data_IF_203964256237
#
_entry.id   IF_203964256237
#
_cell.length_a   1.000
_cell.length_b   1.000
_cell.length_c   1.000
_cell.angle_alpha   90.00
_cell.angle_beta   90.00
_cell.angle_gamma   90.00
#
_symmetry.space_group_name_H-M   'P 1'
#
loop_
_entity.id
_entity.type
_entity.pdbx_description
1 polymer ?
#
# COMPACT_ATOMS: atom_id res chain seq x y z
N UNK A 1 -55.20 -8.03 0.98
CA UNK A 1 -53.84 -6.93 0.38
C UNK A 1 -53.39 -8.29 -1.03
N UNK A 2 -53.52 -6.95 -2.39
CA UNK A 2 -53.80 -7.78 -3.80
C UNK A 2 -51.64 -7.64 -4.00
N UNK A 3 -52.02 -9.40 -4.91
CA UNK A 3 -50.68 -10.20 -5.18
C UNK A 3 -50.21 -8.69 -6.17
N UNK A 4 -50.70 -8.11 -6.73
CA UNK A 4 -49.84 -6.97 -7.82
C UNK A 4 -49.44 -5.54 -6.63
N UNK A 5 -50.05 -5.18 -5.24
CA UNK A 5 -49.47 -4.27 -3.95
C UNK A 5 -47.93 -4.74 -3.46
N UNK A 6 -47.78 -6.19 -3.28
CA UNK A 6 -46.92 -6.92 -3.03
C UNK A 6 -45.65 -7.04 -4.17
N UNK A 7 -45.67 -7.23 -5.22
CA UNK A 7 -44.96 -7.91 -6.44
C UNK A 7 -44.20 -6.14 -6.35
N UNK A 8 -45.09 -4.89 -6.36
CA UNK A 8 -44.53 -3.82 -6.61
C UNK A 8 -43.72 -3.14 -5.86
N UNK A 9 -44.07 -3.68 -4.44
CA UNK A 9 -43.03 -3.27 -3.32
C UNK A 9 -41.73 -3.89 -3.55
N UNK A 10 -41.91 -5.34 -4.22
CA UNK A 10 -40.84 -6.58 -3.99
C UNK A 10 -40.03 -5.72 -5.15
N UNK A 11 -40.00 -5.12 -6.13
CA UNK A 11 -39.29 -4.26 -7.08
C UNK A 11 -38.79 -3.28 -6.60
N UNK A 12 -39.80 -2.21 -6.05
CA UNK A 12 -39.53 -1.11 -5.18
C UNK A 12 -38.07 -1.43 -4.12
N UNK A 13 -38.62 -2.25 -3.56
CA UNK A 13 -37.26 -2.77 -2.53
C UNK A 13 -36.26 -3.10 -3.27
N UNK A 14 -36.11 -3.91 -4.06
CA UNK A 14 -35.18 -4.66 -4.95
C UNK A 14 -33.96 -3.63 -5.54
N UNK A 15 -34.95 -2.57 -6.23
CA UNK A 15 -34.33 -1.19 -6.69
C UNK A 15 -33.58 -0.22 -5.74
N UNK A 16 -34.12 0.09 -4.30
CA UNK A 16 -33.77 0.43 -3.15
C UNK A 16 -32.71 0.02 -3.05
N UNK A 17 -32.52 -1.66 -2.57
CA UNK A 17 -31.49 -2.17 -2.34
C UNK A 17 -30.11 -1.94 -3.55
N UNK A 18 -30.06 -2.71 -4.33
CA UNK A 18 -29.09 -2.29 -5.54
C UNK A 18 -28.50 -0.50 -5.72
N UNK A 19 -29.58 0.20 -5.50
CA UNK A 19 -29.59 1.95 -5.25
C UNK A 19 -28.10 2.08 -4.22
N UNK A 20 -28.16 1.33 -2.88
CA UNK A 20 -26.93 1.43 -1.80
C UNK A 20 -25.84 1.23 -1.95
N UNK A 21 -25.42 0.38 -3.24
CA UNK A 21 -24.15 -0.03 -3.69
C UNK A 21 -23.45 -0.43 -2.22
N UNK A 22 -24.08 -1.47 -1.48
CA UNK A 22 -23.34 -2.36 -0.50
C UNK A 22 -22.46 -3.69 -0.77
N UNK A 23 -21.99 -4.25 -0.19
CA UNK A 23 -21.60 -5.65 -0.06
C UNK A 23 -22.59 -6.35 0.56
N UNK A 24 -23.02 -7.62 -0.25
CA UNK A 24 -23.53 -8.82 -0.11
C UNK A 24 -24.15 -8.90 1.55
N UNK A 25 -23.12 -8.95 2.52
CA UNK A 25 -23.18 -9.19 3.92
C UNK A 25 -23.90 -8.24 4.57
N UNK A 26 -23.71 -6.74 4.16
CA UNK A 26 -24.56 -5.60 4.81
C UNK A 26 -25.92 -5.64 3.96
N UNK A 27 -26.40 -5.94 2.92
CA UNK A 27 -27.33 -6.43 2.16
C UNK A 27 -28.16 -7.02 2.82
N UNK A 28 -27.81 -8.37 2.81
CA UNK A 28 -28.82 -9.53 3.76
C UNK A 28 -29.38 -8.78 5.24
N UNK A 29 -28.02 -7.97 5.80
CA UNK A 29 -28.44 -7.42 7.02
C UNK A 29 -30.08 -6.23 6.61
N UNK A 30 -29.70 -5.75 5.42
CA UNK A 30 -30.78 -5.02 5.77
C UNK A 30 -32.00 -5.16 5.04
N UNK A 31 -31.85 -6.99 4.61
CA UNK A 31 -32.80 -8.06 4.22
C UNK A 31 -33.89 -8.37 5.33
N UNK A 32 -33.36 -8.64 6.50
CA UNK A 32 -33.91 -8.95 8.12
C UNK A 32 -34.49 -7.92 8.24
N UNK A 33 -34.32 -6.75 8.20
CA UNK A 33 -35.08 -5.87 8.73
C UNK A 33 -36.50 -5.60 9.19
N UNK A 34 -37.41 -5.86 10.21
CA UNK A 34 -38.48 -5.67 10.25
C UNK A 34 -39.34 -4.99 9.19
N UNK A 35 -40.39 -5.24 8.43
CA UNK A 35 -41.29 -4.37 7.53
C UNK A 35 -41.47 -2.93 7.54
N UNK A 36 -41.69 -2.44 8.65
CA UNK A 36 -42.24 -1.22 9.39
C UNK A 36 -40.96 -0.40 9.05
N UNK A 37 -39.45 -1.32 9.39
CA UNK A 37 -38.59 -0.06 9.11
C UNK A 37 -38.33 -0.86 7.51
N UNK A 38 -38.65 -1.46 6.64
CA UNK A 38 -38.07 -1.12 5.36
C UNK A 38 -38.96 -0.44 4.83
N UNK A 39 -40.50 -0.51 5.23
CA UNK A 39 -41.02 0.79 4.62
C UNK A 39 -40.62 2.33 4.88
N UNK A 40 -40.10 2.25 6.24
CA UNK A 40 -39.32 3.79 5.90
C UNK A 40 -38.64 4.40 5.66
N UNK A 41 -37.44 2.67 5.73
CA UNK A 41 -36.27 2.98 4.39
C UNK A 41 -36.51 3.81 2.77
N UNK A 42 -37.77 2.79 2.12
CA UNK A 42 -38.35 3.75 1.49
C UNK A 42 -38.97 4.83 1.25
N UNK A 43 -39.50 4.77 2.55
CA UNK A 43 -40.46 6.69 2.16
C UNK A 43 -39.17 7.48 2.22
N UNK A 44 -38.02 7.44 3.24
CA UNK A 44 -36.95 7.72 3.08
C UNK A 44 -35.81 8.61 1.95
N UNK A 45 -35.95 6.87 1.09
CA UNK A 45 -35.37 6.87 -0.29
C UNK A 45 -36.47 7.57 -1.68
N UNK A 46 -37.39 7.72 -1.29
CA UNK A 46 -38.50 8.38 -2.52
C UNK A 46 -38.36 9.75 -2.58
N UNK A 47 -38.02 10.31 -0.66
CA UNK A 47 -38.16 12.26 -0.70
C UNK A 47 -36.66 12.44 -0.89
N UNK A 48 -35.48 11.65 -1.19
CA UNK A 48 -34.74 12.23 -1.45
C UNK A 48 -34.31 12.41 -3.14
N UNK A 49 -34.12 13.38 -2.72
CA UNK A 49 -33.51 14.05 -4.42
C UNK A 49 -32.43 15.03 -4.59
N UNK A 50 -31.30 15.16 -5.41
CA UNK A 50 -30.17 15.36 -5.15
C UNK A 50 -30.55 16.92 -5.43
N UNK A 51 -29.59 17.54 -5.02
CA UNK A 51 -29.90 18.99 -4.70
C UNK A 51 -30.07 19.50 -6.39
N UNK A 52 -28.49 18.84 -7.14
CA UNK A 52 -28.17 19.07 -8.34
C UNK A 52 -27.96 17.47 -9.46
N UNK A 53 -28.31 17.92 -11.06
CA UNK A 53 -27.56 16.86 -11.46
C UNK A 53 -26.30 16.36 -11.62
N UNK A 54 -26.00 15.46 -11.94
CA UNK A 54 -24.83 14.86 -11.91
C UNK A 54 -24.25 16.18 -13.28
N UNK A 55 -24.94 16.03 -14.61
CA UNK A 55 -24.33 16.72 -15.72
C UNK A 55 -24.02 18.22 -15.06
N UNK A 56 -24.92 19.40 -13.70
CA UNK A 56 -24.43 20.28 -13.80
C UNK A 56 -23.21 20.51 -12.86
N UNK A 57 -22.63 19.51 -11.90
CA UNK A 57 -21.67 19.47 -11.73
C UNK A 57 -20.14 19.10 -11.87
N UNK A 58 -20.42 18.28 -13.06
CA UNK A 58 -19.57 17.87 -14.52
C UNK A 58 -19.11 19.39 -15.10
N UNK A 59 -20.30 20.02 -15.42
CA UNK A 59 -20.22 21.33 -16.43
C UNK A 59 -19.64 22.37 -15.43
N UNK A 60 -19.36 22.63 -13.74
CA UNK A 60 -18.68 22.86 -13.47
C UNK A 60 -17.28 22.90 -13.02
N UNK A 61 -17.34 21.71 -12.81
CA UNK A 61 -15.71 21.09 -12.99
C UNK A 61 -14.98 21.47 -14.21
N UNK A 62 -15.59 21.76 -14.93
CA UNK A 62 -15.17 21.36 -16.58
C UNK A 62 -15.22 22.77 -16.66
N UNK A 63 -15.65 24.07 -15.94
CA UNK A 63 -15.45 25.30 -16.15
C UNK A 63 -14.64 25.79 -15.28
N UNK A 64 -13.84 25.20 -13.90
CA UNK A 64 -12.94 25.49 -13.06
C UNK A 64 -11.49 25.79 -14.27
N UNK A 65 -11.03 27.05 -13.28
CA UNK A 65 -10.12 27.77 -14.42
C UNK A 65 -8.57 27.45 -13.05
N UNK A 66 -7.54 27.01 -13.66
CA UNK A 66 -6.48 26.81 -12.57
C UNK A 66 -5.57 28.49 -13.35
N UNK A 67 -5.08 29.54 -12.30
CA UNK A 67 -3.96 30.20 -12.62
C UNK A 67 -3.97 31.34 -13.94
N UNK A 68 -5.00 31.79 -13.98
CA UNK A 68 -4.81 33.20 -14.93
C UNK A 68 -4.50 34.23 -14.21
N UNK A 69 -4.05 34.53 -12.78
CA UNK A 69 -3.99 35.33 -11.91
C UNK A 69 -2.42 35.17 -11.99
N UNK A 70 -1.55 35.04 -12.40
CA UNK A 70 -0.49 35.15 -12.56
C UNK A 70 0.24 36.84 -13.79
N UNK A 71 -0.91 36.96 -14.50
CA UNK A 71 -0.75 38.17 -15.77
C UNK A 71 -1.63 39.63 -15.33
N UNK A 72 -2.50 39.11 -14.16
CA UNK A 72 -3.67 40.66 -13.96
C UNK A 72 -3.02 41.05 -12.37
N UNK A 73 -3.08 42.16 -12.32
CA UNK A 73 -2.89 43.00 -10.79
C UNK A 73 -3.67 42.31 -9.77
N UNK A 74 -5.09 41.77 -10.36
CA UNK A 74 -5.46 41.11 -9.27
C UNK A 74 -5.76 39.42 -9.50
N UNK A 75 -5.23 38.78 -8.49
CA UNK A 75 -6.24 37.16 -8.75
C UNK A 75 -7.44 37.22 -7.81
N UNK A 76 -8.80 36.99 -8.83
CA UNK A 76 -9.58 36.30 -8.25
C UNK A 76 -9.49 35.72 -7.00
N UNK A 77 -9.39 36.15 -5.67
CA UNK A 77 -9.77 35.37 -4.66
C UNK A 77 -10.83 34.01 -4.47
N UNK A 78 -11.72 35.12 -5.53
CA UNK A 78 -13.25 33.92 -5.33
C UNK A 78 -12.81 32.63 -6.67
N UNK A 79 -12.34 32.26 -7.26
CA UNK A 79 -12.20 31.41 -8.04
C UNK A 79 -11.50 30.03 -7.11
N UNK A 80 -10.80 30.35 -6.92
CA UNK A 80 -10.00 29.05 -5.75
C UNK A 80 -10.86 28.52 -4.98
N UNK A 81 -11.96 29.67 -4.35
CA UNK A 81 -12.72 29.44 -3.32
C UNK A 81 -13.79 28.74 -4.02
N UNK A 82 -14.26 29.30 -5.35
CA UNK A 82 -15.58 28.77 -5.96
C UNK A 82 -15.02 27.12 -6.18
N UNK A 83 -14.05 26.63 -6.52
CA UNK A 83 -13.45 25.67 -6.95
C UNK A 83 -13.36 24.43 -5.30
N UNK A 84 -12.93 25.08 -4.47
CA UNK A 84 -13.25 24.18 -3.15
C UNK A 84 -14.25 24.12 -2.80
N UNK A 85 -15.50 24.94 -2.70
CA UNK A 85 -16.71 24.85 -2.79
C UNK A 85 -17.45 23.82 -3.75
N UNK A 86 -17.29 24.12 -4.87
CA UNK A 86 -18.26 22.66 -6.30
C UNK A 86 -17.46 21.87 -6.01
N UNK A 87 -16.32 21.50 -5.66
CA UNK A 87 -15.35 19.73 -5.22
C UNK A 87 -15.95 19.12 -4.13
N UNK A 88 -16.76 20.44 -3.32
CA UNK A 88 -17.12 19.88 -1.80
C UNK A 88 -18.29 19.55 -2.00
N UNK A 89 -19.00 20.23 -2.72
CA UNK A 89 -20.69 19.73 -2.99
C UNK A 89 -20.49 18.90 -3.80
N UNK A 90 -19.46 18.32 -4.71
CA UNK A 90 -19.38 17.24 -5.58
C UNK A 90 -19.16 16.00 -4.88
N UNK A 91 -17.80 15.68 -4.14
CA UNK A 91 -18.00 14.75 -3.01
C UNK A 91 -19.11 14.59 -2.01
N UNK A 92 -19.42 15.46 -1.94
CA UNK A 92 -21.30 15.09 -0.57
C UNK A 92 -21.88 14.32 -1.90
N UNK A 93 -22.09 15.05 -2.81
CA UNK A 93 -23.28 14.38 -3.77
C UNK A 93 -22.88 12.73 -4.01
N UNK A 94 -21.61 12.78 -4.75
CA UNK A 94 -21.31 11.18 -4.95
C UNK A 94 -21.29 10.69 -4.09
N UNK A 95 -21.07 10.94 -2.41
CA UNK A 95 -20.67 9.47 -1.04
C UNK A 95 -22.42 9.64 -1.06
N UNK A 96 -23.47 10.73 -1.25
CA UNK A 96 -24.61 10.62 -0.42
C UNK A 96 -25.78 10.50 -1.13
N UNK A 97 -25.77 10.42 -2.17
CA UNK A 97 -26.76 10.36 -3.59
C UNK A 97 -26.61 8.66 -3.81
N UNK A 98 -28.14 8.44 -4.33
CA UNK A 98 -28.08 7.23 -4.82
C UNK A 98 -27.11 6.68 -6.13
N UNK A 99 -26.43 5.42 -6.38
CA UNK A 99 -25.54 5.02 -7.13
C UNK A 99 -25.69 5.76 -8.65
N UNK A 100 -26.88 5.93 -9.27
CA UNK A 100 -27.21 6.02 -10.46
C UNK A 100 -26.70 7.30 -10.57
N UNK A 101 -26.89 8.17 -9.80
CA UNK A 101 -26.09 9.70 -9.69
C UNK A 101 -24.74 9.74 -9.61
N UNK A 102 -24.27 8.91 -9.37
CA UNK A 102 -22.67 7.96 -9.62
C UNK A 102 -22.22 7.83 -11.14
N UNK A 103 -23.48 7.11 -11.55
CA UNK A 103 -22.96 6.16 -12.53
C UNK A 103 -23.47 7.68 -13.90
N UNK A 104 -24.30 8.31 -13.61
CA UNK A 104 -24.84 10.15 -14.23
C UNK A 104 -23.32 10.35 -14.67
N UNK A 105 -22.49 10.65 -13.13
CA UNK A 105 -21.48 11.28 -13.21
C UNK A 105 -20.60 11.00 -14.29
N UNK A 106 -20.29 9.81 -13.91
CA UNK A 106 -19.27 9.11 -14.57
C UNK A 106 -19.71 9.10 -15.87
N UNK A 107 -20.62 8.67 -16.75
CA UNK A 107 -21.67 8.87 -18.24
C UNK A 107 -21.52 10.53 -18.74
N UNK A 108 -21.14 11.64 -17.95
CA UNK A 108 -20.65 12.48 -18.34
C UNK A 108 -19.20 13.38 -18.40
N UNK A 109 -18.64 12.02 -18.20
CA UNK A 109 -17.08 12.37 -18.15
C UNK A 109 -16.74 13.13 -17.23
N UNK A 110 -17.32 12.81 -16.13
CA UNK A 110 -17.02 13.37 -14.51
C UNK A 110 -15.73 13.31 -13.86
N UNK A 111 -15.57 11.62 -14.17
CA UNK A 111 -14.19 11.47 -13.79
C UNK A 111 -12.92 12.04 -14.52
N UNK A 112 -12.94 12.36 -15.81
CA UNK A 112 -12.06 12.75 -16.47
C UNK A 112 -12.01 14.13 -16.25
N UNK A 113 -13.00 14.99 -16.34
CA UNK A 113 -13.30 16.62 -15.17
C UNK A 113 -12.19 16.48 -14.17
N UNK A 114 -12.50 15.47 -13.27
CA UNK A 114 -12.18 15.74 -12.04
C UNK A 114 -10.32 15.67 -12.07
N UNK A 115 -9.87 14.32 -13.14
CA UNK A 115 -8.54 14.01 -13.48
C UNK A 115 -7.72 15.22 -13.70
N UNK A 116 -8.47 16.08 -14.77
CA UNK A 116 -7.76 17.47 -15.77
C UNK A 116 -7.85 18.10 -14.53
N UNK A 117 -8.24 18.47 -13.70
CA UNK A 117 -8.33 19.30 -12.46
C UNK A 117 -7.35 18.77 -11.83
N UNK A 118 -7.96 17.92 -11.40
CA UNK A 118 -6.54 17.94 -9.87
C UNK A 118 -5.23 17.57 -10.89
N UNK A 119 -4.94 17.49 -11.46
CA UNK A 119 -3.27 17.29 -12.41
C UNK A 119 -2.96 18.74 -12.53
N UNK A 120 -3.97 19.30 -13.34
CA UNK A 120 -3.93 21.26 -13.31
C UNK A 120 -2.97 21.83 -12.40
N UNK A 121 -3.76 21.48 -11.22
CA UNK A 121 -3.65 22.42 -9.52
C UNK A 121 -2.40 21.50 -9.60
N UNK A 122 -2.22 20.57 -9.08
CA UNK A 122 -0.98 19.61 -8.63
C UNK A 122 0.23 20.01 -9.29
N UNK A 123 0.03 20.09 -10.51
CA UNK A 123 1.46 20.61 -11.54
C UNK A 123 1.89 22.05 -11.02
N UNK A 124 0.75 22.75 -10.68
CA UNK A 124 0.90 24.48 -10.09
C UNK A 124 1.69 24.63 -9.31
N UNK A 125 1.03 23.71 -7.97
CA UNK A 125 1.80 23.19 -6.54
C UNK A 125 3.31 23.03 -6.87
N UNK A 126 3.60 22.10 -7.69
CA UNK A 126 4.59 21.41 -8.31
C UNK A 126 5.79 22.70 -8.66
N UNK A 127 5.55 23.16 -8.94
CA UNK A 127 6.07 25.05 -9.99
C UNK A 127 6.23 25.48 -9.02
N UNK A 128 5.46 25.87 -8.37
CA UNK A 128 5.48 27.08 -7.04
C UNK A 128 6.29 26.53 -6.05
N UNK A 129 5.45 25.66 -5.05
CA UNK A 129 6.31 25.39 -3.64
C UNK A 129 6.94 24.01 -3.70
N UNK A 130 6.73 23.26 -4.70
CA UNK A 130 8.06 22.12 -4.01
C UNK A 130 9.50 22.24 -5.21
N UNK A 131 9.66 22.41 -6.82
CA UNK A 131 10.90 23.21 -7.31
C UNK A 131 11.82 23.56 -6.87
N UNK A 132 11.14 24.86 -6.25
CA UNK A 132 12.23 25.70 -5.45
C UNK A 132 12.75 25.10 -4.51
N UNK A 133 12.08 24.42 -3.23
CA UNK A 133 12.41 23.40 -2.29
C UNK A 133 13.68 22.11 -2.85
N UNK A 134 13.18 21.67 -4.10
CA UNK A 134 13.73 20.72 -4.64
C UNK A 134 15.23 21.27 -4.95
N UNK A 135 15.14 22.45 -5.75
CA UNK A 135 16.87 22.81 -6.28
C UNK A 135 17.32 23.29 -4.68
N UNK A 136 16.51 23.55 -3.50
CA UNK A 136 17.61 24.21 -2.35
C UNK A 136 17.55 22.83 -1.82
N UNK A 137 17.40 21.45 -1.56
CA UNK A 137 17.89 20.57 -0.69
C UNK A 137 18.91 19.52 -1.85
N UNK A 138 18.54 19.92 -3.27
CA UNK A 138 19.76 18.99 -4.31
C UNK A 138 21.18 20.25 -3.89
N UNK A 139 21.29 21.51 -3.84
CA UNK A 139 22.20 22.44 -3.38
C UNK A 139 23.03 22.57 -1.99
N UNK A 140 21.83 21.83 -0.96
CA UNK A 140 22.72 21.90 0.39
C UNK A 140 23.44 19.90 0.09
N UNK A 141 22.42 18.74 -0.37
CA UNK A 141 23.27 18.29 -1.11
C UNK A 141 24.67 17.75 -1.87
N UNK A 142 24.66 18.90 -2.62
CA UNK A 142 25.71 18.99 -3.31
C UNK A 142 26.94 20.31 -2.45
N UNK A 143 26.78 20.24 -1.66
CA UNK A 143 27.53 21.11 -0.58
C UNK A 143 28.07 20.48 0.03
N UNK A 144 27.57 19.73 0.72
CA UNK A 144 27.89 18.58 2.08
C UNK A 144 29.11 17.45 0.83
N UNK A 145 27.92 17.22 -0.22
CA UNK A 145 29.11 16.24 -0.73
C UNK A 145 30.44 17.07 -1.47
N UNK A 146 30.44 18.30 -1.99
CA UNK A 146 31.36 18.99 -2.63
C UNK A 146 32.34 19.44 -1.10
N UNK A 147 32.19 19.22 -0.10
CA UNK A 147 33.00 19.75 0.93
C UNK A 147 33.77 18.15 1.47
N UNK A 148 33.52 17.07 0.74
CA UNK A 148 34.29 15.82 0.96
C UNK A 148 35.30 15.07 -0.47
N UNK A 149 35.32 15.93 -0.79
CA UNK A 149 36.32 15.60 -1.94
C UNK A 149 38.02 15.87 -1.69
N UNK A 150 38.49 14.90 -0.46
CA UNK A 150 39.83 14.63 -0.57
C UNK A 150 39.77 13.24 0.44
N UNK A 151 40.14 12.24 -0.06
CA UNK A 151 40.50 11.57 -0.39
C UNK A 151 39.90 10.11 1.19
N UNK A 152 39.66 9.25 1.36
CA UNK A 152 39.17 8.24 2.00
C UNK A 152 37.70 7.78 2.35
N UNK A 153 37.61 6.57 1.91
CA UNK A 153 36.28 6.02 2.52
C UNK A 153 35.97 5.81 4.45
N UNK A 154 35.49 5.99 5.14
CA UNK A 154 34.92 5.38 6.09
C UNK A 154 33.52 5.52 6.19
N UNK A 155 33.17 4.75 7.02
CA UNK A 155 31.26 5.27 7.79
C UNK A 155 31.07 5.81 8.24
N UNK A 156 29.88 6.70 7.94
CA UNK A 156 29.18 7.66 9.09
C UNK A 156 28.02 6.45 9.88
N UNK A 157 28.27 6.31 10.75
CA UNK A 157 27.89 6.16 11.95
C UNK A 157 28.72 7.29 13.36
N UNK A 158 27.31 7.60 13.53
CA UNK A 158 27.70 8.90 14.76
C UNK A 158 27.25 10.33 14.35
N UNK A 159 26.32 10.58 14.64
CA UNK A 159 25.90 12.60 14.86
C UNK A 159 24.81 12.58 15.55
N UNK A 160 24.77 11.88 16.09
CA UNK A 160 23.73 12.30 17.27
C UNK A 160 24.67 12.86 18.43
N UNK A 161 24.56 13.22 19.77
CA UNK A 161 25.63 13.77 21.01
C UNK A 161 26.72 14.67 20.28
N UNK A 162 26.18 16.27 20.55
CA UNK A 162 26.68 17.23 22.05
C UNK A 162 26.24 18.47 22.28
N UNK A 163 25.61 18.94 23.14
CA UNK A 163 25.34 20.64 23.31
C UNK A 163 26.67 21.25 24.13
N UNK A 164 26.65 22.44 23.68
CA UNK A 164 27.27 23.74 24.69
C UNK A 164 28.92 24.30 24.27
N UNK A 165 28.57 25.13 24.03
CA UNK A 165 29.24 26.52 24.85
C UNK A 165 30.92 26.51 24.30
N UNK A 166 31.09 28.06 24.17
CA UNK A 166 31.74 29.19 24.15
C UNK A 166 33.53 28.66 23.85
N UNK A 167 34.26 29.50 23.29
CA UNK A 167 35.03 30.61 23.23
C UNK A 167 35.98 31.14 22.36
N UNK A 168 35.94 32.53 22.34
CA UNK A 168 37.13 33.31 21.16
C UNK A 168 38.37 33.02 21.35
N UNK A 169 38.88 33.57 20.97
CA UNK A 169 40.11 34.27 20.34
C UNK A 169 41.47 34.26 18.90
N UNK A 170 41.70 34.99 18.24
CA UNK A 170 41.95 35.09 16.53
C UNK A 170 43.37 35.20 16.38
N UNK A 171 44.34 35.15 15.52
CA UNK A 171 45.72 35.65 14.83
C UNK A 171 45.31 34.89 13.54
N UNK A 172 45.17 35.67 12.58
CA UNK A 172 46.01 37.08 12.13
C UNK A 172 47.45 37.37 11.13
N UNK A 173 47.20 36.99 9.85
CA UNK A 173 48.52 37.27 8.97
C UNK A 173 48.27 37.78 7.65
N UNK A 174 47.31 38.96 7.08
CA UNK A 174 48.22 39.28 6.54
C UNK A 174 48.44 39.44 4.94
N UNK A 175 48.30 39.83 3.78
CA UNK A 175 48.20 41.72 3.31
C UNK A 175 47.75 41.81 2.29
N UNK A 176 47.41 43.28 2.40
CA UNK A 176 47.44 44.30 1.36
C UNK A 176 47.26 44.00 -0.18
N UNK A 177 46.11 44.81 -0.17
CA UNK A 177 45.64 45.85 -1.50
C UNK A 177 44.38 46.64 -1.27
N UNK A 178 44.51 47.58 -1.16
CA UNK A 178 43.51 48.84 -0.81
C UNK A 178 43.24 49.22 -2.67
N UNK A 179 41.92 48.81 -2.77
CA UNK A 179 40.84 49.27 -4.31
C UNK A 179 39.71 49.69 -3.27
N UNK A 180 39.84 50.88 -3.34
CA UNK A 180 38.44 51.60 -2.87
C UNK A 180 37.10 51.82 -3.65
N UNK A 181 36.22 50.94 -3.33
CA UNK A 181 35.20 50.65 -4.27
C UNK A 181 33.70 50.83 -3.61
N UNK A 182 33.03 51.64 -3.80
CA UNK A 182 31.85 51.94 -3.25
C UNK A 182 30.89 50.94 -2.80
N UNK A 183 30.27 51.26 -1.68
CA UNK A 183 29.02 50.86 -1.01
C UNK A 183 28.07 50.57 -2.21
N UNK A 184 27.75 49.59 -2.60
CA UNK A 184 27.08 48.87 -3.52
C UNK A 184 26.07 48.24 -2.88
N UNK A 185 24.81 48.72 -1.67
CA UNK A 185 24.11 47.81 -1.04
C UNK A 185 23.68 46.97 -2.17
N UNK A 186 24.02 45.69 -2.09
CA UNK A 186 23.41 44.35 -3.07
C UNK A 186 21.68 44.48 -1.79
N UNK A 187 20.88 45.51 -1.86
CA UNK A 187 19.35 44.94 -1.81
C UNK A 187 19.07 43.82 -2.39
N UNK A 188 19.35 42.61 -1.67
CA UNK A 188 18.45 41.22 -1.92
C UNK A 188 17.08 42.00 -1.80
N UNK A 189 16.19 42.21 -2.49
CA UNK A 189 14.61 42.66 -2.46
C UNK A 189 14.59 40.87 -2.44
N UNK A 190 13.87 40.23 -1.51
CA UNK A 190 13.33 38.87 -1.36
C UNK A 190 12.55 38.85 -2.50
N UNK A 191 12.59 37.51 -3.25
CA UNK A 191 12.43 36.73 -4.05
C UNK A 191 11.18 36.48 -3.42
N UNK A 192 9.78 37.22 -3.80
CA UNK A 192 8.54 37.09 -3.54
C UNK A 192 8.40 35.69 -3.82
N UNK A 193 8.25 34.35 -3.21
CA UNK A 193 8.07 33.21 -3.29
C UNK A 193 6.58 33.30 -3.27
N UNK A 194 5.81 33.28 -4.89
CA UNK A 194 4.58 33.08 -4.66
C UNK A 194 3.67 31.58 -4.44
N UNK A 195 3.73 31.63 -3.01
CA UNK A 195 3.30 30.33 -2.06
C UNK A 195 1.59 30.67 -2.96
N UNK A 196 0.96 29.38 -3.33
CA UNK A 196 -0.28 29.24 -3.31
C UNK A 196 -1.23 29.50 -2.29
N UNK A 197 -2.43 29.89 -2.68
CA UNK A 197 -3.31 30.23 -1.80
C UNK A 197 -4.71 28.91 -0.91
N UNK A 198 -4.13 28.89 0.03
CA UNK A 198 -4.52 27.65 0.81
C UNK A 198 -6.11 27.17 -0.15
N UNK A 199 -6.56 28.34 -0.58
CA UNK A 199 -7.80 28.21 -1.31
C UNK A 199 -7.80 26.81 -2.12
N UNK A 200 -6.95 27.39 -2.88
CA UNK A 200 -6.20 26.06 -3.92
C UNK A 200 -5.97 24.78 -3.61
N UNK A 201 -4.67 24.64 -2.44
CA UNK A 201 -4.62 23.25 -1.51
C UNK A 201 -5.92 22.75 -1.01
N UNK A 202 -6.87 23.04 -0.54
CA UNK A 202 -8.29 23.37 -0.37
C UNK A 202 -9.19 22.58 -0.97
N UNK A 203 -8.77 22.70 -2.30
CA UNK A 203 -9.54 22.71 -3.34
C UNK A 203 -8.92 21.06 -4.14
N UNK A 204 -7.52 21.13 -3.95
CA UNK A 204 -7.06 19.82 -4.77
C UNK A 204 -7.06 18.88 -3.33
N UNK A 205 -7.03 19.10 -2.00
CA UNK A 205 -7.51 18.00 -0.81
C UNK A 205 -8.96 17.68 -1.16
N UNK A 206 -9.92 18.55 -1.43
CA UNK A 206 -11.27 17.91 -2.03
C UNK A 206 -11.50 17.25 -3.10
N UNK A 207 -10.42 17.02 -4.25
CA UNK A 207 -10.60 16.37 -5.35
C UNK A 207 -9.97 14.94 -5.18
N UNK A 208 -9.02 14.99 -3.81
CA UNK A 208 -8.49 14.10 -3.45
C UNK A 208 -9.66 12.80 -2.79
N UNK A 209 -10.93 13.60 -2.21
CA UNK A 209 -11.79 13.24 -1.29
C UNK A 209 -13.19 13.09 -2.55
N UNK A 210 -13.42 13.60 -3.66
CA UNK A 210 -13.83 13.12 -4.83
C UNK A 210 -13.34 11.64 -5.19
N UNK A 211 -12.05 11.46 -5.09
CA UNK A 211 -11.30 10.09 -5.92
C UNK A 211 -11.58 8.92 -4.77
N UNK A 212 -11.91 9.45 -3.80
CA UNK A 212 -12.01 8.54 -2.43
C UNK A 212 -13.28 7.71 -2.68
N UNK A 213 -14.70 8.30 -2.69
CA UNK A 213 -16.01 8.33 -3.52
C UNK A 213 -15.86 7.61 -4.68
N UNK A 214 -15.83 7.98 -5.15
CA UNK A 214 -15.28 7.15 -6.66
C UNK A 214 -14.87 5.73 -6.43
N UNK A 215 -13.80 5.46 -5.58
CA UNK A 215 -13.17 4.19 -5.39
C UNK A 215 -13.97 3.57 -4.32
N UNK A 216 -14.59 4.08 -3.57
CA UNK A 216 -15.75 3.44 -2.99
C UNK A 216 -17.26 2.86 -3.68
N UNK A 217 -16.95 2.88 -5.26
CA UNK A 217 -18.23 2.12 -5.87
C UNK A 217 -17.62 1.51 -6.74
N UNK A 218 -18.39 0.51 -7.08
CA UNK A 218 -17.82 -0.65 -7.71
C UNK A 218 -17.29 -0.10 -9.44
N UNK A 219 -18.27 0.75 -9.98
CA UNK A 219 -18.02 1.09 -11.42
C UNK A 219 -17.22 2.37 -11.28
N UNK A 220 -17.17 3.27 -10.26
CA UNK A 220 -16.02 4.37 -10.55
C UNK A 220 -14.63 3.96 -10.13
N UNK A 221 -15.13 2.70 -9.10
CA UNK A 221 -12.92 1.96 -8.96
C UNK A 221 -12.37 1.59 -10.12
N UNK A 222 -13.47 1.02 -10.92
CA UNK A 222 -12.97 0.05 -12.19
C UNK A 222 -12.53 1.06 -13.32
N UNK A 223 -13.05 2.10 -13.23
CA UNK A 223 -13.12 3.64 -14.09
C UNK A 223 -11.32 4.39 -13.93
N UNK A 224 -11.48 4.67 -12.49
CA UNK A 224 -10.46 5.11 -11.86
C UNK A 224 -9.39 4.03 -12.27
N UNK A 225 -9.22 3.37 -12.15
CA UNK A 225 -7.82 2.21 -12.50
C UNK A 225 -7.44 1.62 -13.69
N UNK A 226 -9.17 2.22 -14.65
CA UNK A 226 -8.53 1.82 -16.07
C UNK A 226 -8.36 3.44 -16.46
N UNK A 227 -8.38 4.13 -16.17
CA UNK A 227 -7.88 5.51 -16.37
C UNK A 227 -6.79 6.11 -16.99
N UNK A 228 -6.07 6.47 -17.88
CA UNK A 228 -4.84 6.19 -17.99
C UNK A 228 -3.49 7.00 -17.29
N UNK A 229 -4.67 8.22 -16.83
CA UNK A 229 -3.55 8.97 -15.60
C UNK A 229 -4.13 8.98 -14.20
N UNK A 230 -5.33 8.67 -14.04
CA UNK A 230 -6.06 8.41 -12.50
C UNK A 230 -5.25 8.35 -11.15
N UNK A 231 -4.16 6.77 -11.56
CA UNK A 231 -3.27 6.68 -10.09
C UNK A 231 -2.22 7.69 -9.91
N UNK A 232 -1.95 8.12 -11.35
CA UNK A 232 -0.12 8.70 -11.78
C UNK A 232 -1.04 10.45 -10.77
N UNK A 233 -1.96 10.87 -11.13
CA UNK A 233 -2.38 12.38 -10.18
C UNK A 233 -2.91 12.18 -8.87
N UNK A 234 -3.15 10.98 -8.52
CA UNK A 234 -3.57 10.80 -7.04
C UNK A 234 -2.37 10.40 -6.64
N UNK A 235 -1.56 9.86 -6.83
CA UNK A 235 0.02 9.96 -6.36
C UNK A 235 0.82 10.64 -5.99
N UNK A 236 0.63 11.82 -7.38
CA UNK A 236 1.64 13.17 -7.40
C UNK A 236 1.12 14.21 -6.16
N UNK A 237 -0.69 13.96 -5.69
CA UNK A 237 -1.00 14.73 -4.88
C UNK A 237 -0.28 14.16 -3.41
N UNK A 238 0.65 13.67 -3.50
CA UNK A 238 1.18 13.67 -2.22
C UNK A 238 2.28 14.35 -1.85
N UNK A 239 2.67 15.41 -3.11
CA UNK A 239 3.54 16.71 -2.79
C UNK A 239 2.82 17.54 -2.45
N UNK A 240 1.28 17.47 -1.77
CA UNK A 240 0.00 18.28 -0.92
C UNK A 240 0.81 18.55 0.32
N UNK A 241 0.96 20.22 0.62
CA UNK A 241 1.59 20.19 2.14
C UNK A 241 1.01 19.41 3.47
N UNK A 242 -0.11 19.59 3.57
CA UNK A 242 -1.22 18.90 4.42
C UNK A 242 -0.65 17.44 4.73
N UNK A 243 -0.21 17.00 5.80
CA UNK A 243 0.04 15.23 6.15
C UNK A 243 -1.57 14.82 6.07
N UNK A 244 -2.86 15.38 6.58
CA UNK A 244 -3.86 14.96 6.33
C UNK A 244 -4.39 14.31 4.67
N UNK A 245 -3.91 15.49 3.82
CA UNK A 245 -3.84 14.85 2.44
C UNK A 245 -3.13 13.65 2.00
N UNK A 246 -2.19 13.87 2.58
CA UNK A 246 -0.65 12.74 2.44
C UNK A 246 -1.37 11.78 2.46
N UNK A 247 -1.92 11.04 3.93
CA UNK A 247 -2.32 10.14 4.30
C UNK A 247 -3.93 9.49 3.76
N UNK A 248 -4.51 10.52 3.45
CA UNK A 248 -5.93 10.12 2.27
C UNK A 248 -5.49 9.43 1.33
N UNK A 249 -4.49 10.33 0.53
CA UNK A 249 -3.64 9.45 -0.60
C UNK A 249 -2.94 8.04 -0.12
N UNK A 250 -1.60 8.08 0.43
CA UNK A 250 -1.53 6.69 0.95
C UNK A 250 -2.83 5.66 0.95
N UNK A 251 -4.25 5.90 1.95
CA UNK A 251 -4.97 5.13 1.97
C UNK A 251 -5.98 4.43 0.88
N UNK A 252 -6.01 5.34 -0.13
CA UNK A 252 -6.37 5.34 -1.57
C UNK A 252 -5.25 4.58 -2.55
N UNK A 253 -3.91 4.68 -2.55
CA UNK A 253 -3.17 4.18 -3.08
C UNK A 253 -3.04 2.44 -2.72
N UNK A 254 -2.84 2.37 -1.21
CA UNK A 254 -2.74 1.19 -1.14
C UNK A 254 -4.05 0.16 -0.76
N UNK A 255 -5.37 0.99 -1.19
CA UNK A 255 -6.51 0.02 -1.59
C UNK A 255 -6.59 -0.44 -2.96
N UNK A 256 -5.67 0.41 -3.74
CA UNK A 256 -5.44 0.29 -5.04
C UNK A 256 -4.68 -0.66 -5.56
N UNK A 257 -3.47 -0.69 -4.79
CA UNK A 257 -2.74 -1.84 -4.70
C UNK A 257 -2.98 -3.22 -4.05
N UNK A 258 -4.15 -3.29 -3.51
CA UNK A 258 -4.22 -4.90 -3.48
C UNK A 258 -5.32 -5.11 -4.40
N UNK A 259 -6.25 -4.64 -5.25
CA UNK A 259 -6.50 -4.86 -6.67
C UNK A 259 -5.67 -5.56 -7.17
N UNK A 260 -6.75 -6.87 -8.38
CA UNK A 260 -5.84 -7.67 -9.10
C UNK A 260 -5.34 -6.78 -9.95
N UNK A 261 -3.98 -6.84 -10.52
CA UNK A 261 -3.49 -5.60 -11.41
C UNK A 261 -2.82 -4.17 -10.88
N UNK A 262 -3.23 -4.03 -9.61
CA UNK A 262 -3.26 -2.54 -8.68
C UNK A 262 -1.98 -2.83 -8.30
N UNK A 263 -0.65 -3.61 -7.94
CA UNK A 263 0.21 -3.66 -7.59
C UNK A 263 1.59 -2.76 -8.50
N UNK A 264 1.36 -3.00 -9.86
CA UNK A 264 2.26 -2.87 -10.98
C UNK A 264 1.63 -1.44 -11.30
N UNK A 265 0.17 -0.89 -11.35
CA UNK A 265 -0.15 0.06 -11.36
C UNK A 265 0.14 1.14 -10.64
N UNK A 266 0.36 0.92 -9.42
CA UNK A 266 0.77 1.31 -8.04
C UNK A 266 2.60 2.03 -8.24
N UNK A 267 3.36 0.63 -8.55
CA UNK A 267 4.18 1.15 -8.52
C UNK A 267 5.11 1.62 -10.18
N UNK A 268 4.37 1.67 -11.17
CA UNK A 268 4.34 2.11 -12.59
C UNK A 268 3.70 3.80 -12.01
N UNK A 269 2.58 4.33 -11.08
CA UNK A 269 2.55 5.82 -10.78
C UNK A 269 3.29 6.27 -9.65
N UNK A 270 4.41 5.80 -9.25
CA UNK A 270 5.92 6.35 -8.23
C UNK A 270 6.92 6.16 -9.73
N UNK A 271 6.89 5.25 -9.98
CA UNK A 271 8.21 5.75 -11.51
C UNK A 271 7.73 6.88 -12.77
N UNK A 272 6.59 7.34 -12.76
CA UNK A 272 5.96 8.46 -13.28
C UNK A 272 5.78 9.55 -12.48
N UNK A 273 6.05 9.51 -10.92
CA UNK A 273 6.27 10.46 -9.85
C UNK A 273 7.40 10.69 -10.03
N UNK A 274 8.70 9.65 -9.90
CA UNK A 274 10.21 9.91 -9.79
C UNK A 274 10.29 10.79 -10.79
N UNK A 275 9.71 10.19 -12.30
CA UNK A 275 10.07 11.35 -13.22
C UNK A 275 9.59 12.42 -13.37
N UNK A 276 8.49 12.75 -12.82
CA UNK A 276 8.20 14.34 -12.84
C UNK A 276 8.32 15.06 -11.85
N UNK A 277 8.67 14.37 -10.45
CA UNK A 277 8.92 15.20 -9.46
C UNK A 277 10.84 16.11 -9.44
N UNK A 278 11.35 14.30 -10.29
CA UNK A 278 12.81 14.44 -10.33
C UNK A 278 13.56 13.69 -9.49
N UNK A 279 13.12 12.35 -9.06
CA UNK A 279 13.39 12.15 -7.72
C UNK A 279 14.62 11.16 -8.61
N UNK A 280 15.56 10.72 -7.29
CA UNK A 280 17.08 9.96 -8.09
C UNK A 280 16.69 8.18 -7.89
N UNK A 281 15.41 8.11 -6.55
CA UNK A 281 15.10 6.46 -6.64
C UNK A 281 13.72 7.24 -6.25
N UNK A 282 12.58 6.00 -7.11
CA UNK A 282 11.41 5.89 -6.61
C UNK A 282 11.10 6.09 -5.15
N UNK A 283 10.09 6.62 -4.58
CA UNK A 283 9.44 6.46 -3.47
C UNK A 283 10.64 7.49 -2.38
N UNK A 284 11.49 8.11 -2.72
CA UNK A 284 12.67 9.15 -2.16
C UNK A 284 11.64 10.39 -1.21
N UNK A 285 10.89 11.05 -2.03
CA UNK A 285 10.19 11.90 -0.56
C UNK A 285 9.24 11.71 -0.20
N UNK A 286 8.40 10.29 -0.42
CA UNK A 286 7.51 9.60 0.61
C UNK A 286 8.56 8.92 1.89
N UNK A 287 9.56 8.86 1.35
CA UNK A 287 10.39 8.43 2.58
C UNK A 287 10.78 9.49 3.50
N UNK A 288 11.05 10.80 2.81
CA UNK A 288 11.58 11.88 3.65
C UNK A 288 10.12 12.42 4.13
N UNK A 289 8.98 12.33 3.79
CA UNK A 289 7.89 12.98 4.59
C UNK A 289 7.57 11.99 5.70
N UNK A 290 8.26 11.08 5.79
CA UNK A 290 8.09 9.81 6.58
C UNK A 290 9.00 10.33 8.08
N UNK A 291 10.39 9.86 7.80
CA UNK A 291 11.55 10.89 8.40
C UNK A 291 11.21 12.05 9.11
N UNK A 292 10.53 12.69 8.48
CA UNK A 292 10.64 14.35 8.77
C UNK A 292 9.41 14.69 9.57
N UNK A 293 8.64 14.11 9.22
CA UNK A 293 7.03 14.23 10.31
C UNK A 293 7.50 14.58 11.41
N UNK A 294 8.05 12.83 12.32
CA UNK A 294 8.36 12.79 13.68
C UNK A 294 9.21 14.18 14.52
N UNK A 295 9.89 14.63 14.07
CA UNK A 295 11.05 15.70 14.49
C UNK A 295 10.61 17.04 13.91
N UNK A 296 10.38 17.28 12.83
CA UNK A 296 9.97 18.79 12.10
C UNK A 296 8.58 19.52 11.95
N UNK A 297 7.50 18.39 12.39
CA UNK A 297 6.51 18.78 12.61
C UNK A 297 5.73 18.94 13.51
N UNK A 298 5.14 20.76 13.65
CA UNK A 298 4.44 20.92 14.65
C UNK A 298 3.21 20.37 15.10
N UNK A 299 2.90 19.65 13.62
CA UNK A 299 1.01 19.18 13.59
C UNK A 299 1.37 17.49 13.82
N UNK A 300 2.23 17.09 15.00
CA UNK A 300 2.58 15.43 14.39
C UNK A 300 1.01 14.52 14.19
N UNK A 301 0.84 13.89 13.07
CA UNK A 301 -0.17 13.30 13.36
C UNK A 301 0.41 11.53 12.64
N UNK A 302 -0.34 11.14 14.40
CA UNK A 302 0.06 9.73 13.72
C UNK A 302 -0.63 8.64 12.53
N UNK A 303 -1.90 9.13 12.24
CA UNK A 303 -2.73 8.55 11.50
C UNK A 303 -1.53 8.52 9.92
N UNK A 304 -0.70 9.50 9.78
CA UNK A 304 0.05 9.96 8.43
C UNK A 304 1.46 8.50 8.52
N UNK A 305 1.97 8.22 9.96
CA UNK A 305 2.84 7.95 9.81
C UNK A 305 2.35 5.98 9.59
N UNK A 306 1.01 6.13 10.64
CA UNK A 306 0.27 4.57 10.35
C UNK A 306 -0.06 4.06 9.05
N UNK A 307 -0.29 5.53 7.92
CA UNK A 307 -0.82 5.42 6.52
C UNK A 307 0.66 5.03 5.64
N UNK A 308 1.85 5.47 6.26
CA UNK A 308 3.24 5.37 5.11
C UNK A 308 3.40 4.05 5.86
N UNK A 309 3.24 3.59 6.79
CA UNK A 309 3.74 1.81 7.40
C UNK A 309 3.08 1.14 6.37
N UNK A 310 1.36 1.09 6.84
CA UNK A 310 0.55 0.35 6.09
C UNK A 310 0.69 0.19 4.45
N UNK A 311 1.38 1.79 3.44
CA UNK A 311 1.56 1.74 2.32
C UNK A 311 2.36 0.82 2.13
N UNK A 312 3.82 0.88 2.72
CA UNK A 312 4.84 -0.18 2.56
C UNK A 312 4.89 -1.42 3.00
N UNK A 313 3.94 -2.10 3.75
CA UNK A 313 3.96 -2.94 3.82
C UNK A 313 3.02 -3.47 3.06
N UNK A 314 2.13 -3.23 2.32
CA UNK A 314 1.26 -3.54 0.79
C UNK A 314 2.30 -3.73 0.30
N UNK A 315 3.06 -2.59 -0.35
CA UNK A 315 3.53 -1.99 -1.41
C UNK A 315 4.94 -3.39 -1.68
N UNK A 316 5.57 -3.65 -0.48
CA UNK A 316 6.28 -4.78 -0.56
C UNK A 316 6.36 -6.25 -0.35
N UNK A 317 5.33 -6.64 0.55
CA UNK A 317 4.93 -8.12 0.93
C UNK A 317 3.35 -8.40 0.12
N UNK A 318 2.80 -7.56 -0.28
CA UNK A 318 1.46 -7.77 -0.86
C UNK A 318 2.00 -8.91 -2.53
N UNK A 319 2.93 -8.70 -2.81
CA UNK A 319 3.43 -9.10 -4.22
C UNK A 319 3.24 -10.63 -3.88
N UNK A 320 2.67 -11.71 -4.90
CA UNK A 320 3.30 -13.07 -4.85
C UNK A 320 4.15 -13.50 -5.88
N UNK A 321 4.84 -12.38 -6.28
CA UNK A 321 6.14 -12.97 -6.99
C UNK A 321 7.47 -12.46 -5.78
N UNK A 322 8.03 -13.50 -5.17
CA UNK A 322 8.97 -13.60 -4.03
C UNK A 322 10.55 -12.55 -4.74
N UNK A 323 10.72 -12.88 -5.70
CA UNK A 323 12.15 -12.13 -6.28
C UNK A 323 11.73 -10.27 -6.39
N UNK A 324 10.36 -10.04 -6.86
CA UNK A 324 10.28 -8.51 -6.46
C UNK A 324 9.87 -8.42 -4.92
N UNK A 325 9.48 -8.85 -4.17
CA UNK A 325 9.48 -8.64 -2.80
C UNK A 325 10.66 -8.42 -2.53
N UNK A 326 11.76 -9.32 -2.43
CA UNK A 326 13.22 -8.60 -2.13
C UNK A 326 13.94 -7.72 -2.76
N UNK A 327 13.34 -7.30 -4.19
CA UNK A 327 14.09 -6.86 -4.85
C UNK A 327 12.98 -4.83 -4.04
N UNK A 328 12.20 -4.95 -3.77
CA UNK A 328 11.48 -4.05 -3.14
C UNK A 328 12.09 -3.71 -2.07
N UNK A 329 12.03 -5.22 -0.72
CA UNK A 329 12.80 -4.85 0.54
C UNK A 329 14.26 -3.93 0.08
N UNK A 330 14.77 -4.36 -0.65
CA UNK A 330 16.64 -4.25 -0.66
C UNK A 330 16.59 -2.34 -0.95
N UNK A 331 15.26 -2.33 -2.18
CA UNK A 331 14.79 -0.20 -2.65
C UNK A 331 14.81 0.12 -1.25
N UNK A 332 13.53 -0.34 -0.22
CA UNK A 332 13.27 0.58 0.97
C UNK A 332 14.62 0.39 1.91
N UNK A 333 15.46 -0.45 1.92
CA UNK A 333 16.77 -0.40 2.70
C UNK A 333 17.71 0.40 2.43
N UNK A 334 17.45 0.17 1.38
CA UNK A 334 18.66 1.60 0.68
C UNK A 334 18.43 3.07 1.05
N UNK A 335 16.83 2.83 0.81
CA UNK A 335 15.96 4.64 1.67
C UNK A 335 16.54 4.53 2.70
N UNK A 336 16.86 3.74 3.53
CA UNK A 336 17.28 4.37 4.82
C UNK A 336 16.04 3.78 5.71
N UNK A 337 14.89 2.95 5.61
CA UNK A 337 13.95 2.69 5.99
C UNK A 337 14.27 1.49 7.47
N UNK A 338 15.30 0.75 7.08
CA UNK A 338 15.12 0.02 8.30
C UNK A 338 16.03 0.92 9.25
N UNK A 339 16.81 1.02 8.93
CA UNK A 339 17.47 2.05 10.15
C UNK A 339 16.53 3.01 10.96
N UNK A 340 16.08 3.70 10.21
CA UNK A 340 15.19 4.48 10.51
C UNK A 340 13.73 3.73 11.61
N UNK A 341 13.62 2.96 11.12
CA UNK A 341 12.44 2.03 12.23
C UNK A 341 13.16 1.57 12.89
N UNK A 342 14.25 1.10 12.71
CA UNK A 342 15.06 0.82 14.35
C UNK A 342 15.37 1.73 15.60
N UNK A 343 15.37 2.95 15.06
CA UNK A 343 15.57 4.52 15.97
C UNK A 343 14.40 4.36 16.35
N UNK A 344 12.94 4.55 16.22
CA UNK A 344 11.68 5.18 16.56
C UNK A 344 11.08 4.15 16.87
N UNK A 345 11.22 2.49 17.45
CA UNK A 345 10.68 1.34 17.40
C UNK A 345 10.59 1.69 18.86
N UNK A 346 10.42 2.13 20.00
CA UNK A 346 10.69 2.38 21.06
C UNK A 346 10.06 3.25 21.74
N UNK A 347 9.85 4.14 20.50
CA UNK A 347 8.95 5.30 20.71
C UNK A 347 8.28 5.48 20.16
N UNK A 348 7.09 4.35 19.05
CA UNK A 348 6.60 4.53 18.58
C UNK A 348 4.95 4.11 19.57
N UNK A 349 3.80 4.89 19.02
CA UNK A 349 2.94 4.11 19.79
C UNK A 349 2.56 3.03 19.57
N UNK A 350 1.18 1.91 19.88
CA UNK A 350 0.87 1.01 19.66
C UNK A 350 0.43 0.33 18.23
N UNK A 351 -0.27 1.62 17.69
CA UNK A 351 -0.82 1.59 16.65
C UNK A 351 0.23 1.55 15.37
N UNK A 352 0.89 2.15 15.09
CA UNK A 352 2.50 2.31 14.89
C UNK A 352 3.29 1.00 14.64
N UNK A 353 3.63 0.87 16.22
CA UNK A 353 3.87 -0.12 16.74
C UNK A 353 4.12 -1.80 15.97
N UNK A 354 2.18 -1.91 16.09
CA UNK A 354 2.20 -2.59 14.85
C UNK A 354 2.01 -3.10 13.53
N UNK A 355 2.15 -2.16 13.16
CA UNK A 355 2.83 -2.27 11.70
C UNK A 355 4.13 -1.91 11.13
N UNK A 356 4.95 -1.88 12.10
CA UNK A 356 6.08 -2.16 12.51
C UNK A 356 6.99 -3.14 12.28
N UNK A 357 6.10 -3.75 13.42
CA UNK A 357 6.19 -5.79 13.78
C UNK A 357 6.07 -6.06 12.43
N UNK A 358 4.84 -5.83 11.78
CA UNK A 358 4.49 -6.41 10.62
C UNK A 358 5.02 -6.44 9.36
N UNK A 359 5.67 -4.97 9.48
CA UNK A 359 7.06 -5.25 8.64
C UNK A 359 7.79 -5.97 8.58
N UNK A 360 8.56 -5.89 9.55
CA UNK A 360 10.02 -6.55 9.76
C UNK A 360 9.51 -8.41 10.26
N UNK A 361 8.44 -9.26 10.19
CA UNK A 361 7.87 -10.22 10.19
C UNK A 361 8.02 -10.45 9.13
N UNK A 362 7.57 -9.92 8.14
CA UNK A 362 7.32 -10.35 6.62
C UNK A 362 8.46 -10.20 6.00
N UNK A 363 9.51 -9.62 6.42
CA UNK A 363 11.10 -9.64 5.47
C UNK A 363 11.67 -11.09 5.05
N UNK A 364 11.80 -10.71 3.89
CA UNK A 364 12.32 -11.92 3.23
C UNK A 364 13.94 -12.25 3.35
N UNK A 365 14.23 -13.51 4.44
CA UNK A 365 15.83 -13.48 4.45
C UNK A 365 16.25 -14.11 3.42
N UNK A 366 17.03 -13.86 2.61
CA UNK A 366 17.30 -14.63 1.70
C UNK A 366 18.05 -15.62 1.93
N UNK A 367 19.50 -15.08 3.34
CA UNK A 367 20.04 -16.00 3.86
C UNK A 367 19.75 -17.51 4.23
N UNK A 368 18.69 -16.99 5.21
CA UNK A 368 17.90 -18.28 6.01
C UNK A 368 17.09 -19.25 4.88
N UNK A 369 16.61 -18.53 3.68
CA UNK A 369 16.12 -19.39 2.76
C UNK A 369 16.83 -20.55 1.83
N UNK A 370 17.79 -19.78 1.31
CA UNK A 370 18.92 -20.56 1.25
C UNK A 370 19.96 -21.87 1.92
N UNK A 371 19.91 -21.63 3.30
CA UNK A 371 20.27 -22.27 4.19
C UNK A 371 19.28 -23.52 4.48
N UNK A 372 18.15 -23.22 4.60
CA UNK A 372 16.74 -24.16 4.47
C UNK A 372 16.88 -24.68 3.62
N UNK A 373 16.87 -24.71 1.85
CA UNK A 373 16.73 -25.01 0.97
C UNK A 373 17.98 -26.45 0.88
N UNK A 374 19.34 -25.67 1.72
CA UNK A 374 20.26 -27.15 1.45
C UNK A 374 20.06 -27.85 2.65
N UNK A 375 19.48 -27.48 3.33
CA UNK A 375 19.11 -28.89 4.76
C UNK A 375 17.73 -29.71 3.91
N UNK A 376 17.14 -29.17 3.66
CA UNK A 376 16.05 -30.06 3.27
C UNK A 376 16.50 -30.98 1.87
N UNK A 377 17.57 -30.70 1.16
CA UNK A 377 18.24 -31.74 0.31
C UNK A 377 18.43 -32.60 1.24
N UNK A 378 19.33 -32.42 2.20
CA UNK A 378 20.33 -32.89 2.86
C UNK A 378 19.01 -34.07 3.66
N UNK A 379 18.43 -33.52 4.51
CA UNK A 379 17.17 -34.23 4.81
C UNK A 379 16.19 -35.23 4.13
N UNK A 380 16.66 -34.49 2.41
CA UNK A 380 15.63 -35.63 1.53
C UNK A 380 16.43 -36.99 1.19
N UNK A 381 17.81 -36.73 1.06
CA UNK A 381 19.13 -37.81 1.06
C UNK A 381 18.67 -39.03 2.06
N UNK A 382 18.55 -38.50 3.33
CA UNK A 382 18.69 -39.06 4.48
C UNK A 382 17.17 -40.03 4.69
N UNK A 383 16.48 -39.10 4.36
CA UNK A 383 15.19 -39.84 4.00
C UNK A 383 14.89 -41.50 3.00
N UNK A 384 15.59 -40.53 1.86
CA UNK A 384 15.44 -41.64 0.68
C UNK A 384 16.46 -43.01 1.17
N UNK A 385 17.70 -42.76 2.23
CA UNK A 385 18.53 -44.08 2.49
C UNK A 385 17.62 -44.56 3.70
N UNK A 386 16.75 -44.23 4.25
CA UNK A 386 16.09 -44.82 5.34
C UNK A 386 14.75 -45.86 5.16
N UNK A 387 14.61 -45.19 3.35
CA UNK A 387 13.27 -45.91 2.50
C UNK A 387 14.04 -47.09 2.10
N UNK A 388 15.45 -46.76 1.81
CA UNK A 388 15.97 -48.35 1.13
C UNK A 388 16.65 -48.89 1.78
N UNK A 389 17.14 -48.52 3.02
CA UNK A 389 17.34 -49.58 4.34
C UNK A 389 15.89 -50.55 4.32
N UNK A 390 14.75 -49.74 4.71
CA UNK A 390 13.46 -50.65 5.48
C UNK A 390 13.24 -51.67 4.17
N UNK A 391 13.08 -51.02 2.87
CA UNK A 391 12.92 -51.81 1.55
C UNK A 391 13.83 -53.52 1.78
N UNK A 392 14.93 -53.21 2.34
CA UNK A 392 16.23 -54.20 2.26
C UNK A 392 15.99 -54.69 3.92
N UNK A 393 15.46 -54.48 4.81
CA UNK A 393 14.71 -54.79 6.00
C UNK A 393 13.26 -56.09 5.22
N UNK A 394 12.36 -55.16 5.22
CA UNK A 394 11.35 -55.58 4.78
C UNK A 394 11.86 -56.75 3.39
N UNK A 395 12.00 -57.14 2.81
CA UNK A 395 12.78 -58.06 1.50
C UNK A 395 13.37 -59.43 2.74
N UNK A 396 14.28 -59.01 3.87
CA UNK A 396 15.21 -59.85 4.69
C UNK A 396 14.28 -60.51 5.21
N UNK A 397 13.18 -60.15 6.11
CA UNK A 397 11.97 -60.57 7.14
C UNK A 397 11.31 -61.17 6.06
N UNK A 398 10.60 -60.85 5.01
CA UNK A 398 9.65 -61.73 3.90
C UNK A 398 10.77 -63.01 3.70
N UNK A 399 11.88 -63.02 3.47
CA UNK A 399 12.85 -64.60 3.16
C UNK A 399 12.69 -65.50 4.34
N UNK A 400 12.72 -64.92 5.48
CA UNK A 400 13.16 -65.33 6.81
C UNK A 400 11.80 -65.92 6.93
N UNK A 401 10.78 -65.00 7.08
CA UNK A 401 9.21 -65.86 7.14
C UNK A 401 9.16 -66.67 6.05
N UNK A 402 9.27 -66.62 4.90
CA UNK A 402 9.36 -67.96 4.22
C UNK A 402 10.23 -69.00 4.59
N UNK A 403 10.85 -68.73 4.96
CA UNK A 403 12.00 -70.07 5.47
C UNK A 403 11.69 -71.04 6.88
N UNK A 404 10.84 -69.96 7.53
CA UNK A 404 10.39 -70.78 8.29
C UNK A 404 8.82 -71.05 8.18
N UNK A 405 8.45 -70.82 7.09
CA UNK A 405 7.25 -71.67 6.82
C UNK A 405 7.29 -72.79 6.23
N UNK A 406 8.30 -72.89 5.07
CA UNK A 406 8.53 -74.02 4.81
C UNK A 406 9.37 -75.27 6.10
N UNK A 407 9.92 -74.72 6.96
CA UNK A 407 10.30 -75.55 8.01
C UNK A 407 9.02 -76.04 8.82
N UNK A 408 8.15 -75.17 8.68
CA UNK A 408 7.00 -75.80 9.63
C UNK A 408 6.01 -76.84 8.91
N UNK A 409 6.27 -77.02 7.77
CA UNK A 409 5.37 -77.28 6.83
C UNK A 409 5.89 -78.89 6.94
N UNK A 410 7.30 -78.91 6.71
CA UNK A 410 8.27 -80.08 6.36
C UNK A 410 8.08 -81.06 8.15
N UNK A 411 7.89 -80.12 9.13
CA UNK A 411 8.24 -80.30 10.35
C UNK A 411 6.64 -81.09 10.62
N UNK A 412 5.38 -80.51 10.05
CA UNK A 412 4.19 -80.90 10.06
C UNK A 412 3.88 -82.58 9.23
N UNK A 413 4.97 -82.27 8.20
CA UNK A 413 4.65 -83.25 6.86
C UNK A 413 5.37 -84.62 7.79
N UNK A 414 6.77 -84.64 8.51
CA UNK A 414 6.92 -85.52 9.76
C UNK A 414 6.35 -86.13 10.57
N UNK A 415 6.08 -84.80 11.19
CA UNK A 415 4.87 -85.43 12.12
C UNK A 415 3.61 -86.59 11.78
N UNK A 416 2.96 -85.81 10.85
CA UNK A 416 1.19 -86.93 9.97
C UNK A 416 2.03 -88.21 9.63
N UNK A 417 3.47 -88.16 9.03
CA UNK A 417 3.76 -89.40 8.53
C UNK A 417 4.31 -90.53 9.79
N UNK A 418 5.06 -89.86 10.75
CA UNK A 418 4.98 -90.57 12.25
C UNK A 418 3.79 -91.18 12.87
N UNK A 419 2.57 -90.34 12.46
CA UNK A 419 1.27 -90.58 13.06
C UNK A 419 0.54 -91.81 12.06
N UNK A 420 0.76 -91.80 11.18
CA UNK A 420 0.59 -92.77 9.98
C UNK A 420 1.08 -94.22 10.62
N UNK A 421 2.79 -93.89 10.63
CA UNK A 421 3.28 -94.96 10.92
C UNK A 421 3.01 -95.80 12.09
N UNK A 422 2.63 -94.56 13.78
CA UNK A 422 2.11 -95.29 14.67
C UNK A 422 0.77 -96.05 14.35
N UNK A 423 0.01 -95.29 14.38
CA UNK A 423 -0.94 -96.14 13.14
C UNK A 423 -1.12 -97.73 12.75
N UNK A 424 -0.51 -97.71 11.97
CA UNK A 424 -0.25 -98.79 11.04
C UNK A 424 0.74 -100.13 11.98
N UNK A 425 1.56 -99.85 12.97
CA UNK A 425 2.26 -100.70 14.19
C UNK A 425 1.31 -100.80 15.00
N UNK A 426 -0.27 -99.92 15.50
CA UNK A 426 -1.20 -100.16 16.71
C UNK A 426 -2.07 -101.75 15.85
N UNK A 427 -2.33 -101.14 14.82
CA UNK A 427 -3.41 -101.85 13.53
C UNK A 427 -2.76 -103.60 13.59
N UNK A 428 -1.26 -103.45 12.87
CA UNK A 428 -0.39 -104.93 12.95
C UNK A 428 -0.47 -105.30 14.63
N UNK A 429 -0.22 -104.38 15.33
CA UNK A 429 -0.10 -105.59 16.76
C UNK A 429 -1.70 -106.35 17.07
N UNK A 430 -2.61 -105.05 17.06
CA UNK A 430 -4.01 -105.82 16.99
C UNK A 430 -4.07 -107.17 16.33
N UNK A 431 -3.61 -106.95 14.94
CA UNK A 431 -3.79 -108.06 13.91
C UNK A 431 -3.32 -109.59 14.57
N UNK A 432 -2.13 -109.91 15.71
CA UNK A 432 -1.30 -110.42 15.86
C UNK A 432 -1.71 -111.31 17.08
N UNK A 433 -2.80 -110.62 17.44
CA UNK A 433 -3.47 -111.41 18.87
C UNK A 433 -4.90 -111.85 18.47
#
# INVERSE_FOLDING_TARGET
MNHENTQKYEDQWANFIQSLDVDPDKAKGIEQLPDDQKRQLLENYAVKNPKFSAFHYVSLIKGLRVGRSTLTKNPRKGDAQQAKEILLATEISLRTNNVAWVYDFLDQEGLEALVNYVSRVIHMVMRTDFRPTVDAIQQQRSALLGSFSSDQAVSITDLCDNINESDKVGSGLWCSSLRKKRHDRISFSPVHVRHISDSIRDSLHQGVRCFRALLNNQRGCSMVFEHPHAVNVIALCLLHPSYQTKTLVLELLTVVCLITGGHERVLNAFDNFKKEVGESTRFEYLIHYFFTHESESPDYNMDFMVSCMQFFNIVVHSTDDIMLRVYLQEEFKHLGLVNYLSRIYNQSGDRLLRQIEAYNDNEVDVAVLLEDSQMRDVLQQEKEQAESDLIILQTRTATIQAEYENKLLELQQKIQALEIKNQDLEVNIVSKY
#
